data_IF_116665381554
#
_entry.id   IF_116665381554
#
_cell.length_a   1.000
_cell.length_b   1.000
_cell.length_c   1.000
_cell.angle_alpha   90.00
_cell.angle_beta   90.00
_cell.angle_gamma   90.00
#
_symmetry.space_group_name_H-M   'P 1'
#
loop_
_entity.id
_entity.type
_entity.pdbx_description
1 polymer ?
#
# COMPACT_ATOMS: atom_id res chain seq x y z
N UNK A 1 54.70 -0.79 49.21
CA UNK A 1 55.06 -0.34 50.50
C UNK A 1 54.29 0.99 50.72
N UNK A 2 53.17 1.29 51.33
CA UNK A 2 53.42 1.93 52.77
C UNK A 2 53.72 3.53 52.37
N UNK A 3 52.96 4.35 52.97
CA UNK A 3 51.61 4.45 54.40
C UNK A 3 50.99 5.40 54.33
N UNK A 4 49.45 5.38 55.24
CA UNK A 4 48.36 6.53 55.29
C UNK A 4 49.25 7.53 56.24
N UNK A 5 48.20 7.98 56.65
CA UNK A 5 47.69 9.06 57.75
C UNK A 5 48.10 10.49 57.18
N UNK A 6 47.14 11.77 57.79
CA UNK A 6 46.38 12.22 58.50
C UNK A 6 45.99 13.08 59.35
N UNK A 7 44.87 13.39 59.47
CA UNK A 7 43.61 14.55 59.84
C UNK A 7 44.02 16.01 59.86
N UNK A 8 42.95 16.85 59.90
CA UNK A 8 42.30 17.83 60.57
C UNK A 8 41.09 18.57 60.11
N UNK A 9 39.88 18.02 61.10
CA UNK A 9 39.10 18.85 60.70
C UNK A 9 38.59 19.70 62.14
N UNK A 10 38.01 21.62 61.43
CA UNK A 10 37.09 21.86 62.35
C UNK A 10 36.92 22.88 61.59
N UNK A 11 34.94 23.49 62.09
CA UNK A 11 34.20 24.32 61.84
C UNK A 11 33.78 25.52 61.77
N UNK A 12 32.83 26.34 60.64
CA UNK A 12 32.16 27.68 61.59
C UNK A 12 31.14 27.55 60.85
N UNK A 13 29.97 27.84 61.39
CA UNK A 13 28.68 28.80 61.78
C UNK A 13 28.23 29.73 60.72
N UNK A 14 27.03 29.46 60.96
CA UNK A 14 26.05 30.72 60.00
C UNK A 14 25.84 31.79 60.87
N UNK A 15 25.81 33.12 60.55
CA UNK A 15 25.40 34.35 60.63
C UNK A 15 24.03 34.35 60.14
N UNK A 16 23.08 34.89 60.40
CA UNK A 16 21.16 34.99 60.55
C UNK A 16 21.45 36.28 60.78
N UNK A 17 20.41 37.28 60.15
CA UNK A 17 19.93 38.84 60.73
C UNK A 17 20.04 39.32 59.70
N UNK A 18 18.88 40.54 59.14
CA UNK A 18 17.48 40.60 60.09
C UNK A 18 16.67 40.78 58.10
N UNK A 19 15.49 40.80 58.14
CA UNK A 19 14.34 41.62 57.43
C UNK A 19 14.35 43.14 58.09
N UNK A 20 14.06 43.82 56.86
CA UNK A 20 13.14 45.13 57.42
C UNK A 20 12.65 45.19 56.03
N UNK A 21 10.60 45.06 56.64
CA UNK A 21 9.68 45.76 55.73
C UNK A 21 9.81 47.12 55.08
N UNK A 22 9.42 47.23 53.55
CA UNK A 22 8.68 48.56 53.60
C UNK A 22 7.62 47.84 52.00
N UNK A 23 6.58 47.97 51.97
CA UNK A 23 5.37 47.85 51.73
C UNK A 23 5.45 48.90 50.12
N UNK A 24 5.21 48.04 48.86
CA UNK A 24 4.15 48.98 48.22
C UNK A 24 3.56 47.85 47.44
N UNK A 25 1.96 47.66 47.18
CA UNK A 25 0.88 47.37 46.73
C UNK A 25 1.19 48.16 45.09
N UNK A 26 1.34 47.60 44.03
CA UNK A 26 0.70 47.36 42.46
C UNK A 26 0.11 45.98 42.66
N UNK A 27 -1.66 45.78 42.08
CA UNK A 27 -2.10 44.72 41.48
C UNK A 27 -2.03 44.96 40.12
N UNK A 28 -1.21 43.60 39.24
CA UNK A 28 -1.49 43.11 37.93
C UNK A 28 -2.04 41.64 37.87
N UNK A 29 -2.77 41.45 37.91
CA UNK A 29 -3.55 39.88 37.89
C UNK A 29 -3.35 39.76 35.84
N UNK A 30 -1.83 39.41 36.03
CA UNK A 30 -2.11 38.49 35.00
C UNK A 30 -2.67 37.09 34.46
N UNK A 31 -4.04 36.64 34.66
CA UNK A 31 -4.41 35.59 33.94
C UNK A 31 -4.66 35.57 32.61
N UNK A 32 -3.29 34.79 32.04
CA UNK A 32 -3.43 34.04 31.18
C UNK A 32 -3.73 32.81 30.91
N UNK A 33 -4.74 32.37 30.62
CA UNK A 33 -5.07 30.58 30.25
C UNK A 33 -4.08 30.38 29.04
N UNK A 34 -3.28 29.33 29.07
CA UNK A 34 -1.75 29.06 28.01
C UNK A 34 -3.22 28.39 27.37
N UNK A 35 -4.04 28.36 26.41
CA UNK A 35 -4.70 27.44 25.73
C UNK A 35 -3.76 26.98 25.02
N UNK A 36 -3.04 26.14 25.31
CA UNK A 36 -2.19 24.95 24.35
C UNK A 36 -2.99 24.48 23.37
N UNK A 37 -3.36 24.75 21.94
CA UNK A 37 -3.84 24.31 21.18
C UNK A 37 -2.98 23.52 20.16
N UNK A 38 -2.58 22.53 20.64
CA UNK A 38 -1.38 21.38 20.03
C UNK A 38 -2.03 21.41 18.09
N UNK A 39 -1.41 22.82 17.63
CA UNK A 39 -1.37 22.86 16.29
C UNK A 39 -0.43 21.57 15.79
N UNK A 40 -1.36 20.80 14.77
CA UNK A 40 -0.55 19.72 14.13
C UNK A 40 0.97 20.46 13.64
N UNK A 41 2.24 20.10 13.80
CA UNK A 41 3.40 20.43 13.43
C UNK A 41 3.17 20.34 11.73
N UNK A 42 3.05 21.58 11.07
CA UNK A 42 3.43 21.89 9.35
C UNK A 42 5.04 22.17 9.95
N UNK A 43 5.71 20.69 8.95
CA UNK A 43 7.43 21.47 8.67
C UNK A 43 7.01 22.06 7.55
N UNK A 44 7.38 23.27 7.79
CA UNK A 44 7.51 24.45 6.75
C UNK A 44 8.93 24.09 5.91
N UNK A 45 8.29 22.98 4.50
CA UNK A 45 9.34 23.65 3.47
C UNK A 45 10.27 24.71 3.14
N UNK A 46 11.33 24.86 3.62
CA UNK A 46 12.10 25.98 3.60
C UNK A 46 11.67 26.33 1.72
N UNK A 47 12.10 27.78 1.67
CA UNK A 47 12.19 28.24 0.11
C UNK A 47 13.24 27.23 -0.40
N UNK A 48 12.99 27.16 -1.53
CA UNK A 48 13.85 25.99 -2.26
C UNK A 48 15.55 26.63 -3.00
N UNK A 49 16.17 25.91 -2.61
CA UNK A 49 17.55 26.35 -3.40
C UNK A 49 17.53 26.35 -5.00
N UNK A 50 18.25 27.16 -5.67
CA UNK A 50 17.89 27.82 -6.88
C UNK A 50 18.08 26.63 -7.61
N UNK A 51 16.70 26.17 -8.38
CA UNK A 51 16.43 24.46 -9.28
C UNK A 51 15.17 24.07 -8.46
N UNK A 52 14.72 24.81 -7.90
CA UNK A 52 12.92 24.33 -7.67
C UNK A 52 11.90 25.36 -8.16
N UNK A 53 12.00 26.35 -9.21
CA UNK A 53 11.43 26.62 -9.94
C UNK A 53 10.48 25.46 -11.26
N UNK A 54 10.92 24.89 -11.46
CA UNK A 54 11.32 24.12 -12.95
C UNK A 54 10.36 22.45 -12.56
N UNK A 55 10.40 22.35 -11.00
CA UNK A 55 9.68 21.11 -10.75
C UNK A 55 8.36 21.11 -10.64
N UNK A 56 7.16 20.00 -11.56
CA UNK A 56 5.95 19.50 -11.52
C UNK A 56 5.63 19.57 -9.66
N UNK A 57 4.29 20.93 -9.66
CA UNK A 57 3.92 20.98 -8.03
C UNK A 57 2.71 19.75 -7.77
N UNK A 58 2.60 19.10 -6.75
CA UNK A 58 1.46 18.52 -6.47
C UNK A 58 0.02 19.78 -6.70
N UNK A 59 -1.43 19.20 -7.17
CA UNK A 59 -2.19 20.08 -7.17
C UNK A 59 -2.32 20.74 -6.05
N UNK A 60 -3.30 21.91 -6.06
CA UNK A 60 -3.49 22.49 -4.44
C UNK A 60 -4.43 21.67 -3.10
N UNK A 61 -5.41 21.36 -4.01
CA UNK A 61 -6.66 20.41 -3.88
C UNK A 61 -6.44 19.09 -4.32
N UNK A 62 -6.57 18.09 -3.81
CA UNK A 62 -6.66 16.40 -4.05
C UNK A 62 -7.82 15.96 -3.72
N UNK A 63 -7.76 14.44 -4.09
CA UNK A 63 -8.69 13.83 -3.80
C UNK A 63 -8.79 13.32 -1.96
N UNK A 64 -10.37 13.58 -1.36
CA UNK A 64 -10.21 13.29 0.14
C UNK A 64 -10.66 11.85 0.35
N UNK A 65 -10.51 10.66 -0.73
CA UNK A 65 -11.13 9.40 -0.31
C UNK A 65 -10.16 8.97 0.90
N UNK A 66 -10.78 8.29 1.70
CA UNK A 66 -9.13 7.67 3.38
C UNK A 66 -9.58 9.20 3.69
N UNK A 67 -9.41 10.10 4.10
CA UNK A 67 -9.31 11.35 5.24
C UNK A 67 -8.97 12.80 4.73
N UNK A 68 -9.63 14.20 4.70
CA UNK A 68 -9.23 14.85 4.11
C UNK A 68 -7.54 15.50 4.15
N UNK A 69 -7.05 14.97 5.06
CA UNK A 69 -5.63 15.64 5.29
C UNK A 69 -4.92 14.71 4.08
N UNK A 70 -5.19 13.35 3.61
CA UNK A 70 -4.45 12.90 2.74
C UNK A 70 -4.75 13.49 1.26
N UNK A 71 -5.74 14.67 1.09
CA UNK A 71 -6.00 15.65 0.02
C UNK A 71 -5.02 16.47 0.24
N UNK A 72 -4.70 16.95 0.82
CA UNK A 72 -3.52 18.03 1.35
C UNK A 72 -2.05 17.72 0.61
N UNK A 73 -1.61 18.77 -0.14
CA UNK A 73 -0.47 18.67 -0.61
C UNK A 73 0.85 18.20 0.75
N UNK A 74 1.73 18.34 0.54
CA UNK A 74 3.18 18.06 1.63
C UNK A 74 2.92 16.66 2.34
N UNK A 75 3.63 16.75 3.40
CA UNK A 75 3.55 16.13 4.20
C UNK A 75 2.73 15.77 5.85
N UNK A 76 1.95 14.82 5.51
CA UNK A 76 1.34 14.66 7.08
C UNK A 76 1.03 13.59 7.71
N UNK A 77 1.50 14.24 8.64
CA UNK A 77 1.83 13.41 10.08
C UNK A 77 1.11 13.67 11.31
N UNK A 78 1.01 12.68 12.28
CA UNK A 78 0.61 13.45 13.25
C UNK A 78 1.87 12.48 14.87
N UNK A 79 2.58 12.80 15.08
CA UNK A 79 3.32 12.45 15.74
C UNK A 79 3.12 12.34 17.59
N UNK A 80 3.20 11.85 18.11
CA UNK A 80 2.87 11.66 19.34
C UNK A 80 4.19 11.76 20.35
N UNK A 81 4.37 11.83 21.77
CA UNK A 81 5.21 12.10 22.57
C UNK A 81 6.28 10.59 22.45
N UNK A 82 7.66 10.83 22.19
CA UNK A 82 8.73 9.56 21.96
C UNK A 82 8.22 8.80 20.69
N UNK A 83 7.85 9.77 19.51
CA UNK A 83 7.19 8.96 18.04
C UNK A 83 8.94 9.37 17.32
N UNK A 84 9.28 8.50 16.74
CA UNK A 84 10.69 9.08 15.66
C UNK A 84 10.28 9.99 14.83
N UNK A 85 11.21 11.12 14.24
CA UNK A 85 10.65 12.02 13.42
C UNK A 85 11.07 11.17 11.76
N UNK A 86 10.26 11.60 11.35
CA UNK A 86 10.29 11.24 9.64
C UNK A 86 11.96 11.18 9.18
N UNK A 87 12.12 10.23 8.15
CA UNK A 87 13.37 10.52 7.39
C UNK A 87 13.24 11.85 6.62
N UNK A 88 14.59 12.71 7.00
CA UNK A 88 14.72 13.95 5.95
C UNK A 88 15.24 13.65 4.39
N UNK A 89 15.92 12.55 4.08
CA UNK A 89 16.09 12.60 2.75
C UNK A 89 15.03 11.64 2.08
N UNK A 90 13.91 11.97 2.24
CA UNK A 90 12.54 11.66 1.01
C UNK A 90 13.07 12.49 -0.04
N UNK A 91 13.02 12.07 -1.24
CA UNK A 91 12.54 12.80 -2.44
C UNK A 91 11.77 12.64 -3.12
N UNK A 92 10.87 11.47 -2.94
CA UNK A 92 9.75 10.70 -4.10
C UNK A 92 8.96 12.22 -3.62
N UNK A 93 7.76 12.08 -5.18
CA UNK A 93 7.60 12.99 -5.84
C UNK A 93 5.56 12.81 -4.78
N UNK A 94 5.18 11.65 -4.50
CA UNK A 94 4.98 10.70 -3.97
C UNK A 94 4.84 9.49 -2.90
N UNK A 95 4.45 9.38 -1.73
CA UNK A 95 4.18 8.08 -1.33
C UNK A 95 3.84 8.01 0.13
N UNK A 96 3.20 7.22 0.70
CA UNK A 96 2.21 6.77 2.15
C UNK A 96 2.98 5.70 3.00
N UNK A 97 2.69 5.44 4.35
CA UNK A 97 3.17 4.42 4.93
C UNK A 97 1.70 3.37 5.27
N UNK A 98 1.02 2.81 5.64
CA UNK A 98 -0.42 2.30 6.00
C UNK A 98 0.06 1.06 6.77
N UNK A 99 -0.77 0.95 7.91
CA UNK A 99 -0.65 -0.87 8.13
C UNK A 99 -1.64 -1.37 7.48
N UNK A 100 -1.23 -2.53 6.94
CA UNK A 100 -2.30 -3.11 5.69
C UNK A 100 -3.73 -3.74 6.77
N UNK A 101 -3.77 -4.48 7.86
CA UNK A 101 -4.85 -4.88 8.64
C UNK A 101 -5.67 -3.95 8.89
N UNK A 102 -5.40 -2.95 10.01
CA UNK A 102 -6.71 -1.96 9.82
C UNK A 102 -6.96 -0.73 8.96
N UNK A 103 -5.57 -0.78 7.89
CA UNK A 103 -6.03 0.24 7.03
C UNK A 103 -5.30 1.84 7.55
N UNK A 104 -5.09 1.99 8.94
CA UNK A 104 -4.43 3.15 9.35
C UNK A 104 -3.63 3.41 8.35
N UNK A 105 -3.76 5.04 7.95
CA UNK A 105 -2.43 5.65 7.28
C UNK A 105 -1.42 6.72 8.40
N UNK A 106 -0.42 6.22 8.43
CA UNK A 106 0.31 6.53 9.78
C UNK A 106 1.06 7.72 8.70
N UNK A 107 1.75 7.86 7.98
CA UNK A 107 1.64 8.86 7.58
C UNK A 107 1.96 8.79 5.73
N UNK A 108 1.52 10.05 5.14
CA UNK A 108 1.90 10.33 3.43
C UNK A 108 2.21 11.37 3.17
N UNK A 109 2.93 11.52 2.11
CA UNK A 109 3.43 12.89 1.03
C UNK A 109 2.60 12.75 -0.16
N UNK A 110 1.60 13.95 -0.28
CA UNK A 110 1.03 14.20 -2.03
C UNK A 110 0.06 12.83 -2.42
N UNK A 111 -0.53 11.84 -1.01
CA UNK A 111 -1.15 10.87 -1.19
C UNK A 111 -1.67 10.58 -2.40
N UNK A 112 -2.70 11.48 -3.00
CA UNK A 112 -3.39 11.71 -4.12
C UNK A 112 -2.78 12.11 -5.23
N UNK A 113 -1.57 12.55 -5.15
CA UNK A 113 -1.32 12.73 -6.52
C UNK A 113 -0.78 12.06 -7.92
N UNK A 114 -1.91 12.29 -8.61
CA UNK A 114 -2.17 11.47 -9.95
C UNK A 114 -0.77 11.69 -10.93
N UNK A 115 -0.06 10.49 -11.00
CA UNK A 115 1.41 10.10 -11.12
C UNK A 115 1.64 9.24 -12.01
N UNK A 116 2.24 9.04 -13.41
CA UNK A 116 1.92 8.04 -13.52
C UNK A 116 2.79 6.40 -13.00
N UNK A 117 1.78 5.38 -13.17
CA UNK A 117 2.39 4.37 -12.24
C UNK A 117 3.41 3.37 -12.47
N UNK A 118 3.74 3.80 -14.18
CA UNK A 118 4.43 2.58 -14.69
C UNK A 118 3.47 1.06 -14.06
N UNK A 119 4.58 -0.22 -14.24
CA UNK A 119 4.46 -1.32 -13.88
C UNK A 119 3.94 -1.92 -12.58
N UNK A 120 4.02 -0.58 -11.25
CA UNK A 120 2.94 -0.77 -10.14
C UNK A 120 1.38 -1.21 -10.37
N UNK A 121 1.22 -0.55 -11.60
CA UNK A 121 -0.53 -0.97 -12.01
C UNK A 121 -0.81 -2.11 -12.41
N UNK A 122 -0.10 -3.07 -12.88
CA UNK A 122 0.19 -4.78 -12.66
C UNK A 122 -0.66 -5.04 -11.04
N UNK A 123 -0.33 -4.27 -10.56
CA UNK A 123 -0.90 -4.64 -9.44
C UNK A 123 -2.89 -4.77 -9.23
N UNK A 124 -2.85 -4.12 -9.92
CA UNK A 124 -4.13 -3.75 -10.24
C UNK A 124 -4.88 -4.63 -11.33
N UNK A 125 -4.00 -5.25 -12.14
CA UNK A 125 -4.25 -6.11 -13.21
C UNK A 125 -4.26 -7.22 -12.53
N UNK A 126 -3.59 -7.86 -11.90
CA UNK A 126 -3.34 -9.05 -11.02
C UNK A 126 -4.24 -9.05 -10.71
N UNK A 127 -4.44 -8.12 -9.40
CA UNK A 127 -6.25 -8.10 -8.85
C UNK A 127 -7.65 -8.18 -9.34
N UNK A 128 -7.48 -8.00 -10.47
CA UNK A 128 -8.35 -8.18 -11.59
C UNK A 128 -8.53 -9.41 -11.95
N UNK A 129 -7.45 -9.43 -12.70
CA UNK A 129 -7.35 -10.98 -13.45
C UNK A 129 -6.47 -12.47 -13.08
N UNK A 130 -6.26 -12.12 -11.77
CA UNK A 130 -6.02 -13.55 -11.28
C UNK A 130 -7.28 -14.64 -10.91
N UNK A 131 -8.06 -14.25 -10.48
CA UNK A 131 -9.31 -15.22 -9.94
C UNK A 131 -10.09 -15.17 -11.32
N UNK A 132 -9.87 -14.91 -12.55
CA UNK A 132 -10.42 -15.48 -13.29
C UNK A 132 -9.45 -16.86 -14.11
N UNK A 133 -8.58 -16.69 -14.03
CA UNK A 133 -7.80 -18.60 -14.21
C UNK A 133 -7.35 -19.57 -13.49
N UNK A 134 -7.44 -20.80 -13.62
CA UNK A 134 -6.86 -21.73 -12.41
C UNK A 134 -5.44 -21.35 -13.25
N UNK A 135 -4.77 -22.09 -12.09
CA UNK A 135 -3.14 -21.78 -12.28
C UNK A 135 -2.31 -22.85 -13.47
N UNK A 136 -3.48 -23.98 -12.88
CA UNK A 136 -2.82 -24.93 -14.55
C UNK A 136 -3.82 -25.38 -15.98
N UNK A 137 -4.38 -23.52 -15.96
CA UNK A 137 -4.87 -23.69 -17.46
C UNK A 137 -3.77 -23.19 -17.99
N UNK A 138 -3.71 -23.67 -19.34
CA UNK A 138 -2.57 -23.71 -20.42
C UNK A 138 -3.12 -23.16 -21.60
N UNK A 139 -2.46 -22.04 -21.77
CA UNK A 139 -2.83 -21.36 -23.23
C UNK A 139 -1.72 -21.07 -24.12
N UNK A 140 -2.07 -21.51 -25.58
CA UNK A 140 -1.02 -21.75 -26.47
C UNK A 140 -1.06 -20.26 -27.34
N UNK A 141 -0.15 -19.60 -27.67
CA UNK A 141 0.10 -18.50 -27.68
C UNK A 141 0.18 -18.00 -28.92
N UNK A 142 -0.80 -17.12 -29.63
CA UNK A 142 -0.95 -16.84 -30.74
C UNK A 142 -0.38 -15.59 -31.08
N UNK A 143 0.15 -15.09 -32.53
CA UNK A 143 0.93 -13.82 -32.64
C UNK A 143 0.20 -12.58 -32.15
N UNK A 144 -0.80 -12.90 -32.39
CA UNK A 144 -2.19 -11.41 -32.12
C UNK A 144 -2.24 -11.11 -30.78
N UNK A 145 -1.52 -12.33 -29.55
CA UNK A 145 -1.95 -12.20 -28.21
C UNK A 145 -0.30 -11.25 -27.57
N UNK A 146 0.81 -10.92 -29.16
CA UNK A 146 1.77 -10.38 -28.73
C UNK A 146 1.37 -8.92 -29.08
N UNK A 147 0.45 -8.82 -29.97
CA UNK A 147 0.43 -7.21 -30.75
C UNK A 147 0.44 -6.04 -29.29
N UNK A 148 0.85 -5.14 -29.90
CA UNK A 148 0.56 -3.90 -28.60
C UNK A 148 1.51 -3.95 -28.03
N UNK A 149 2.71 -4.78 -27.94
CA UNK A 149 3.85 -4.66 -26.64
C UNK A 149 4.83 -3.87 -27.36
N UNK A 150 4.43 -2.74 -26.16
CA UNK A 150 5.53 -1.41 -26.45
C UNK A 150 7.01 -1.75 -27.03
N UNK A 151 7.64 -0.91 -27.83
CA UNK A 151 8.91 -1.29 -27.58
C UNK A 151 10.08 -0.53 -26.98
N UNK A 152 10.54 -1.48 -25.97
CA UNK A 152 11.85 -1.47 -24.87
C UNK A 152 10.79 -2.15 -23.48
N UNK A 153 9.57 -2.34 -23.53
CA UNK A 153 8.97 -3.09 -22.85
C UNK A 153 9.59 -4.12 -22.18
N UNK A 154 9.24 -4.15 -20.30
CA UNK A 154 10.28 -5.58 -20.25
C UNK A 154 9.65 -6.30 -20.44
N UNK A 155 10.20 -7.78 -21.03
CA UNK A 155 9.71 -9.24 -21.34
C UNK A 155 10.22 -9.90 -20.42
N UNK A 156 9.41 -10.97 -19.95
CA UNK A 156 9.80 -12.57 -19.46
C UNK A 156 10.38 -13.15 -20.45
N UNK A 157 9.90 -13.42 -22.20
CA UNK A 157 10.15 -13.95 -23.24
C UNK A 157 9.48 -15.11 -23.61
N UNK A 158 8.19 -14.79 -23.46
CA UNK A 158 7.49 -14.98 -24.46
C UNK A 158 7.15 -15.72 -25.53
N UNK A 159 6.76 -16.16 -25.58
CA UNK A 159 7.18 -17.41 -27.86
C UNK A 159 5.84 -17.25 -28.51
N UNK A 160 5.53 -16.88 -29.78
CA UNK A 160 4.24 -17.72 -30.01
C UNK A 160 4.37 -19.05 -30.86
N UNK A 161 3.46 -19.48 -30.98
CA UNK A 161 2.96 -20.87 -30.67
C UNK A 161 3.65 -21.92 -29.88
N UNK A 162 3.92 -21.17 -28.30
CA UNK A 162 4.40 -21.75 -27.67
C UNK A 162 3.47 -22.40 -26.36
N UNK A 163 2.92 -23.30 -25.24
CA UNK A 163 1.81 -23.21 -24.82
C UNK A 163 2.58 -22.98 -23.29
N UNK A 164 2.09 -21.91 -22.46
CA UNK A 164 2.54 -21.55 -21.31
C UNK A 164 1.38 -22.04 -20.51
N UNK A 165 1.89 -22.31 -19.12
CA UNK A 165 0.60 -22.49 -17.96
C UNK A 165 -0.06 -20.93 -17.28
N UNK A 166 -1.07 -20.71 -16.61
CA UNK A 166 -1.26 -19.60 -16.29
C UNK A 166 -0.20 -19.14 -15.10
N UNK A 167 0.31 -20.38 -14.59
CA UNK A 167 1.37 -19.75 -13.45
C UNK A 167 2.27 -19.14 -13.77
N UNK A 168 3.19 -20.13 -14.76
CA UNK A 168 4.09 -19.35 -15.74
C UNK A 168 3.96 -17.97 -16.18
N UNK A 169 2.94 -17.11 -16.72
CA UNK A 169 2.49 -16.17 -17.19
C UNK A 169 2.49 -15.32 -16.17
N UNK A 170 2.23 -15.46 -15.19
CA UNK A 170 1.63 -14.98 -13.67
C UNK A 170 3.21 -14.73 -13.00
N UNK A 171 4.57 -15.80 -12.85
CA UNK A 171 5.67 -15.76 -12.41
C UNK A 171 6.27 -14.72 -13.47
N UNK A 172 5.88 -14.72 -14.76
CA UNK A 172 6.23 -13.54 -15.54
C UNK A 172 6.37 -12.18 -15.43
N UNK A 173 4.90 -11.75 -14.91
CA UNK A 173 3.96 -10.93 -14.33
C UNK A 173 4.89 -10.62 -13.77
N UNK A 174 5.16 -11.11 -12.16
CA UNK A 174 5.62 -10.76 -11.42
C UNK A 174 7.41 -10.48 -10.89
N UNK A 175 7.96 -11.55 -11.36
CA UNK A 175 9.56 -11.77 -11.49
C UNK A 175 10.00 -11.06 -12.36
N UNK A 176 9.87 -10.39 -13.45
CA UNK A 176 10.33 -10.00 -14.83
C UNK A 176 9.22 -8.52 -15.33
N UNK A 177 8.39 -8.46 -14.20
CA UNK A 177 7.16 -7.13 -14.85
C UNK A 177 6.89 -7.51 -16.32
N UNK A 178 7.19 -8.59 -16.82
CA UNK A 178 6.94 -8.92 -18.60
C UNK A 178 5.69 -8.49 -18.93
N UNK A 179 5.47 -7.64 -19.95
CA UNK A 179 4.15 -6.88 -20.62
C UNK A 179 3.61 -7.87 -21.76
N UNK A 180 4.60 -9.17 -22.48
CA UNK A 180 4.60 -10.27 -22.78
C UNK A 180 3.42 -11.08 -22.03
N UNK A 181 3.60 -11.57 -20.90
CA UNK A 181 2.89 -12.22 -20.43
C UNK A 181 0.96 -11.56 -20.13
N UNK A 182 1.45 -10.03 -19.77
CA UNK A 182 0.49 -9.76 -19.48
C UNK A 182 -0.48 -9.47 -20.52
N UNK A 183 0.01 -9.15 -21.63
CA UNK A 183 -0.66 -8.98 -22.87
C UNK A 183 -1.56 -10.73 -23.50
N UNK A 184 -0.84 -12.04 -23.00
CA UNK A 184 -1.26 -13.00 -23.19
C UNK A 184 -2.69 -12.95 -22.22
N UNK A 185 -2.15 -13.05 -20.77
CA UNK A 185 -3.19 -12.87 -20.07
C UNK A 185 -4.95 -12.27 -20.74
N UNK A 186 -4.12 -10.83 -21.05
CA UNK A 186 -5.31 -9.91 -21.47
C UNK A 186 -6.44 -10.83 -22.67
N UNK A 187 -5.28 -10.77 -23.19
CA UNK A 187 -5.88 -11.66 -24.92
C UNK A 187 -7.10 -12.86 -24.31
N UNK A 188 -6.50 -14.03 -22.85
CA UNK A 188 -7.64 -14.51 -22.33
C UNK A 188 -8.59 -14.37 -21.64
N UNK A 189 -8.14 -12.86 -21.75
CA UNK A 189 -9.87 -12.00 -20.92
C UNK A 189 -10.49 -11.27 -21.81
N UNK A 190 -10.47 -11.90 -23.27
CA UNK A 190 -11.03 -10.88 -23.95
C UNK A 190 -11.01 -10.22 -24.76
N UNK A 191 -9.31 -9.92 -24.44
CA UNK A 191 -8.02 -8.88 -25.28
C UNK A 191 -7.79 -7.74 -23.86
N UNK A 192 -7.52 -6.82 -24.89
CA UNK A 192 -6.95 -5.23 -24.23
C UNK A 192 -7.73 -4.76 -23.68
N UNK A 193 -8.60 -4.01 -24.56
CA UNK A 193 -9.87 -3.64 -24.32
C UNK A 193 -10.96 -4.07 -23.33
N UNK A 194 -10.69 -5.85 -23.18
CA UNK A 194 -11.89 -5.56 -22.21
C UNK A 194 -11.16 -5.73 -20.78
N UNK A 195 -10.06 -5.84 -20.65
CA UNK A 195 -9.32 -5.71 -19.54
C UNK A 195 -9.22 -4.53 -18.99
N UNK A 196 -8.92 -3.64 -19.85
CA UNK A 196 -8.99 -2.12 -19.48
C UNK A 196 -10.03 -1.83 -18.60
N UNK A 197 -11.08 -2.32 -19.21
CA UNK A 197 -12.22 -1.90 -18.82
C UNK A 197 -13.08 -2.47 -17.13
N UNK A 198 -12.40 -3.78 -17.25
CA UNK A 198 -12.29 -4.87 -16.24
C UNK A 198 -11.56 -3.80 -15.08
N UNK A 199 -10.50 -3.91 -15.21
CA UNK A 199 -9.41 -2.85 -14.76
C UNK A 199 -10.21 -1.65 -13.86
N UNK A 200 -10.65 -0.86 -14.75
CA UNK A 200 -10.95 0.40 -14.19
C UNK A 200 -12.55 0.41 -13.25
N UNK A 201 -13.07 -0.91 -14.09
CA UNK A 201 -14.21 -1.13 -12.98
C UNK A 201 -14.30 -1.29 -11.88
N UNK A 202 -13.06 -2.34 -11.76
CA UNK A 202 -12.22 -2.78 -10.25
C UNK A 202 -11.77 -1.81 -9.64
N UNK A 203 -11.13 -0.81 -10.26
CA UNK A 203 -10.49 0.46 -9.42
C UNK A 203 -11.63 1.19 -9.12
N UNK A 204 -12.93 1.25 -9.55
CA UNK A 204 -13.84 2.30 -9.13
C UNK A 204 -14.83 1.41 -7.99
N UNK A 205 -14.36 -0.18 -7.72
CA UNK A 205 -15.04 -0.93 -6.92
C UNK A 205 -14.30 -0.38 -5.60
N UNK A 206 -12.92 -0.74 -5.48
CA UNK A 206 -11.72 -0.22 -4.56
C UNK A 206 -12.04 0.79 -4.14
N UNK A 207 -12.71 2.00 -4.78
CA UNK A 207 -12.39 3.50 -4.41
C UNK A 207 -11.27 4.02 -4.90
N UNK A 208 -10.53 3.54 -5.88
CA UNK A 208 -9.22 4.16 -5.97
C UNK A 208 -9.08 5.15 -7.50
N UNK A 209 -10.12 6.16 -7.12
CA UNK A 209 -10.30 7.32 -8.14
C UNK A 209 -9.65 8.64 -8.68
N UNK A 210 -8.14 7.81 -7.92
CA UNK A 210 -6.80 9.16 -8.95
C UNK A 210 -6.47 8.01 -10.07
N UNK A 211 -7.15 7.09 -9.98
CA UNK A 211 -6.46 5.97 -11.05
C UNK A 211 -7.42 5.69 -12.73
N UNK A 212 -6.56 6.01 -13.42
CA UNK A 212 -6.98 5.97 -15.37
C UNK A 212 -6.34 4.99 -15.36
N UNK A 213 -6.71 3.98 -16.12
CA UNK A 213 -6.50 2.87 -16.66
C UNK A 213 -6.49 3.32 -18.42
N UNK A 214 -4.98 2.87 -19.26
CA UNK A 214 -4.95 2.72 -20.51
C UNK A 214 -4.77 1.51 -20.95
N UNK A 215 -3.50 1.08 -20.62
CA UNK A 215 -3.04 -0.13 -20.72
C UNK A 215 -3.21 -1.12 -19.02
N UNK A 216 -3.13 -2.58 -19.73
CA UNK A 216 -3.19 -3.39 -18.92
C UNK A 216 -1.76 -3.58 -17.95
N UNK A 217 -0.74 -3.37 -18.13
CA UNK A 217 1.06 -3.06 -17.62
C UNK A 217 1.63 -2.29 -17.36
N UNK A 218 0.81 -0.62 -17.06
CA UNK A 218 1.00 0.17 -16.98
C UNK A 218 2.58 1.24 -17.62
N UNK A 219 2.62 1.01 -18.96
CA UNK A 219 3.06 1.39 -19.87
C UNK A 219 3.00 2.58 -20.43
N UNK A 220 3.71 3.66 -20.53
CA UNK A 220 3.93 5.01 -20.61
C UNK A 220 2.86 5.30 -21.77
N UNK A 221 1.30 5.88 -21.46
CA UNK A 221 0.39 6.39 -22.27
C UNK A 221 -0.08 7.88 -21.72
N UNK A 222 -0.44 8.53 -22.92
CA UNK A 222 -1.60 9.42 -22.42
C UNK A 222 -2.98 9.70 -21.68
N UNK A 223 -2.62 10.38 -20.12
CA UNK A 223 -3.59 9.63 -18.92
C UNK A 223 -3.66 9.03 -18.34
N UNK A 224 -2.54 7.84 -18.57
CA UNK A 224 -2.32 6.70 -17.45
C UNK A 224 -1.85 7.25 -16.45
N UNK A 225 -2.70 7.39 -15.37
CA UNK A 225 -2.06 7.74 -13.98
C UNK A 225 -3.09 6.57 -12.81
N UNK A 226 -2.35 6.92 -12.10
CA UNK A 226 -2.63 6.39 -9.99
C UNK A 226 -1.92 7.48 -9.32
N UNK A 227 -2.21 7.00 -8.14
CA UNK A 227 -1.62 7.97 -6.99
C UNK A 227 -0.95 6.94 -5.87
N UNK A 228 -0.53 7.30 -4.94
CA UNK A 228 -0.03 6.54 -4.16
C UNK A 228 -0.89 6.02 -3.38
N UNK A 229 -2.37 6.71 -2.95
CA UNK A 229 -3.53 6.14 -2.12
C UNK A 229 -3.48 4.58 -2.92
N UNK A 230 -3.89 4.58 -4.10
CA UNK A 230 -5.01 4.08 -4.87
C UNK A 230 -4.09 2.62 -5.08
N UNK A 231 -2.43 2.92 -5.25
CA UNK A 231 -1.80 1.92 -5.73
C UNK A 231 -1.46 0.91 -4.28
N UNK A 232 -1.47 1.27 -3.57
CA UNK A 232 -1.85 0.75 -1.99
C UNK A 232 -3.03 -0.14 -1.52
N UNK A 233 -3.91 0.76 -2.12
CA UNK A 233 -5.38 -0.30 -2.11
C UNK A 233 -5.32 -1.48 -3.06
N UNK A 234 -4.63 -1.36 -4.12
CA UNK A 234 -4.34 -2.00 -5.16
C UNK A 234 -3.63 -3.23 -4.33
N UNK A 235 -2.97 -3.06 -3.94
CA UNK A 235 -1.31 -4.06 -3.24
C UNK A 235 -2.23 -4.64 -1.84
N UNK A 236 -3.37 -4.14 -1.01
CA UNK A 236 -3.87 -4.59 -0.10
C UNK A 236 -5.16 -5.21 -0.43
N UNK A 237 -5.84 -5.15 -1.27
CA UNK A 237 -6.58 -5.88 -1.65
C UNK A 237 -6.44 -7.02 -2.85
N UNK A 238 -4.88 -7.45 -3.41
CA UNK A 238 -4.67 -7.90 -4.17
C UNK A 238 -3.98 -8.97 -2.50
N UNK A 239 -3.12 -8.22 -2.12
CA UNK A 239 -2.37 -9.87 -1.21
C UNK A 239 -3.47 -10.09 -0.32
N UNK A 240 -5.01 -10.19 -0.37
CA UNK A 240 -5.87 -11.24 0.51
C UNK A 240 -5.84 -12.57 -0.33
N UNK A 241 -5.38 -12.24 -1.98
CA UNK A 241 -5.06 -13.79 -2.47
C UNK A 241 -3.99 -14.38 -2.16
N UNK A 242 -4.37 -15.79 -1.73
CA UNK A 242 -3.17 -16.94 -1.62
C UNK A 242 -2.35 -16.54 -2.76
N UNK A 243 -2.75 -16.31 -3.93
CA UNK A 243 -1.69 -16.70 -5.40
C UNK A 243 -0.64 -15.35 -5.60
N UNK A 244 -1.55 -14.01 -5.41
CA UNK A 244 -0.94 -12.78 -5.45
C UNK A 244 0.42 -13.10 -4.14
N UNK A 245 0.16 -13.57 -3.18
CA UNK A 245 1.10 -13.83 -2.30
C UNK A 245 2.05 -14.29 -3.03
N UNK A 246 2.10 -15.40 -2.83
CA UNK A 246 2.61 -16.28 -3.44
C UNK A 246 3.74 -15.85 -4.68
N UNK A 247 2.91 -15.21 -5.68
CA UNK A 247 3.75 -15.07 -6.72
C UNK A 247 4.74 -13.68 -6.47
N UNK A 248 4.17 -12.63 -5.64
CA UNK A 248 4.84 -11.07 -5.60
C UNK A 248 5.87 -11.56 -4.55
N UNK A 249 6.13 -12.90 -3.61
CA UNK A 249 7.06 -12.75 -2.83
C UNK A 249 8.23 -13.84 -3.46
N UNK A 250 7.68 -14.78 -4.68
CA UNK A 250 8.76 -15.66 -5.07
C UNK A 250 10.28 -14.82 -5.53
N UNK A 251 11.44 -15.23 -5.39
CA UNK A 251 12.73 -14.42 -5.62
C UNK A 251 13.01 -14.94 -6.89
N UNK A 252 13.06 -15.92 -7.05
CA UNK A 252 13.81 -16.91 -8.33
C UNK A 252 12.31 -18.00 -9.06
N UNK A 253 12.64 -18.06 -9.87
CA UNK A 253 11.84 -19.15 -10.99
C UNK A 253 12.53 -19.79 -12.15
N UNK A 254 11.76 -20.88 -12.59
CA UNK A 254 12.65 -21.51 -13.87
C UNK A 254 11.14 -20.98 -15.14
N UNK A 255 11.28 -20.21 -16.19
CA UNK A 255 10.42 -20.47 -17.00
C UNK A 255 10.73 -21.12 -18.13
N UNK A 256 9.55 -21.70 -18.64
CA UNK A 256 9.79 -22.39 -20.12
C UNK A 256 9.59 -21.49 -21.30
N UNK A 257 11.17 -21.73 -22.09
CA UNK A 257 11.53 -21.10 -23.38
C UNK A 257 11.19 -21.39 -24.47
N UNK A 258 11.69 -21.10 -25.38
CA UNK A 258 11.17 -21.59 -26.75
C UNK A 258 11.81 -22.83 -27.59
N UNK A 259 10.78 -23.56 -27.88
CA UNK A 259 11.13 -24.98 -28.84
C UNK A 259 12.05 -24.74 -29.31
N UNK A 260 13.85 -25.91 -29.84
CA UNK A 260 14.48 -25.42 -30.38
C UNK A 260 14.94 -27.06 -30.96
N UNK A 261 15.44 -27.14 -32.38
CA UNK A 261 16.13 -28.26 -32.95
C UNK A 261 17.57 -27.74 -31.75
N UNK A 262 17.75 -29.04 -31.57
CA UNK A 262 19.12 -29.64 -30.69
C UNK A 262 20.12 -29.58 -32.32
N UNK A 263 20.94 -29.05 -31.88
CA UNK A 263 22.34 -28.61 -33.03
C UNK A 263 23.18 -29.86 -33.02
N UNK A 264 23.51 -30.59 -31.53
CA UNK A 264 24.75 -30.98 -31.27
C UNK A 264 24.26 -32.66 -30.54
N UNK A 265 25.46 -33.59 -30.69
CA UNK A 265 25.29 -34.63 -29.43
C UNK A 265 24.04 -35.57 -29.88
N UNK A 266 23.91 -36.50 -29.25
CA UNK A 266 23.34 -37.96 -29.36
C UNK A 266 21.53 -37.72 -29.62
N UNK A 267 21.24 -36.36 -29.79
CA UNK A 267 19.95 -36.13 -29.31
C UNK A 267 19.34 -35.25 -30.97
N UNK A 268 21.04 -35.13 -32.04
CA UNK A 268 21.00 -34.15 -33.00
C UNK A 268 19.48 -34.01 -33.98
N UNK A 269 19.10 -33.43 -34.17
CA UNK A 269 17.60 -33.20 -35.45
C UNK A 269 16.55 -33.53 -34.30
N UNK A 270 16.74 -33.51 -32.89
CA UNK A 270 15.01 -33.58 -32.40
C UNK A 270 14.68 -31.92 -32.14
N UNK A 271 13.79 -31.78 -31.53
CA UNK A 271 13.20 -30.95 -30.88
C UNK A 271 13.40 -30.52 -29.20
N UNK A 272 13.55 -29.85 -28.38
CA UNK A 272 13.25 -29.69 -27.22
C UNK A 272 13.41 -27.78 -26.68
N UNK A 273 12.35 -27.97 -25.35
CA UNK A 273 12.00 -27.03 -24.60
C UNK A 273 12.50 -26.51 -23.46
N UNK A 274 13.83 -25.59 -23.85
CA UNK A 274 14.42 -25.28 -22.61
C UNK A 274 13.71 -24.39 -21.53
N UNK A 275 14.08 -24.59 -20.28
CA UNK A 275 14.20 -23.58 -19.07
C UNK A 275 14.70 -22.52 -18.84
N UNK A 276 14.91 -21.17 -18.74
CA UNK A 276 15.49 -20.43 -18.07
C UNK A 276 15.22 -19.63 -17.04
N UNK A 277 16.43 -19.46 -15.82
CA UNK A 277 16.08 -18.74 -14.64
C UNK A 277 15.85 -17.11 -14.72
N UNK A 278 14.11 -16.90 -13.94
CA UNK A 278 14.10 -15.23 -14.08
C UNK A 278 14.14 -14.91 -12.02
N UNK A 279 14.22 -13.79 -12.13
CA UNK A 279 14.83 -13.27 -10.99
C UNK A 279 13.59 -12.02 -10.71
N UNK A 280 13.46 -11.84 -9.26
CA UNK A 280 12.24 -10.83 -9.05
C UNK A 280 13.43 -9.48 -9.41
N UNK A 281 12.28 -8.46 -9.98
CA UNK A 281 13.15 -7.61 -9.69
C UNK A 281 13.08 -6.47 -8.69
N UNK A 282 12.44 -6.82 -7.83
CA UNK A 282 12.16 -6.28 -6.70
C UNK A 282 13.58 -6.54 -5.65
N UNK A 283 14.34 -5.25 -5.65
CA UNK A 283 15.33 -5.38 -4.96
C UNK A 283 15.60 -5.17 -3.35
N UNK A 284 14.20 -5.12 -2.79
CA UNK A 284 14.25 -5.42 -1.37
C UNK A 284 14.05 -6.79 -1.05
N UNK A 285 13.66 -7.37 -1.92
CA UNK A 285 13.59 -8.95 -2.24
C UNK A 285 14.54 -9.64 -2.17
N UNK A 286 15.35 -9.36 -3.34
CA UNK A 286 16.53 -10.22 -3.96
C UNK A 286 17.81 -8.94 -4.01
N UNK A 287 18.01 -8.11 -3.47
CA UNK A 287 19.18 -7.65 -3.00
C UNK A 287 19.90 -6.80 -4.57
N UNK A 288 20.86 -5.77 -4.30
CA UNK A 288 21.63 -5.56 -5.26
C UNK A 288 22.90 -5.31 -4.90
N UNK A 289 23.93 -4.62 -5.63
CA UNK A 289 24.93 -3.64 -5.14
C UNK A 289 24.71 -2.61 -4.32
N UNK A 290 24.88 -2.20 -3.36
CA UNK A 290 24.58 -1.04 -2.00
C UNK A 290 23.20 -1.49 -1.46
N UNK A 291 22.72 -2.04 -2.11
CA UNK A 291 21.03 -2.86 -0.99
C UNK A 291 21.09 -3.87 -0.50
N UNK A 292 21.34 -4.29 0.31
CA UNK A 292 21.02 -5.94 1.02
C UNK A 292 19.08 -5.95 0.62
N UNK A 293 18.64 -7.43 0.49
CA UNK A 293 17.60 -7.58 1.05
C UNK A 293 16.60 -7.48 2.50
N UNK A 294 15.58 -6.38 1.97
CA UNK A 294 15.45 -6.12 3.69
C UNK A 294 14.91 -6.95 4.49
N UNK A 295 14.71 -6.81 5.77
CA UNK A 295 14.07 -7.48 6.31
C UNK A 295 12.56 -7.50 6.90
N UNK A 296 11.79 -8.63 6.37
CA UNK A 296 10.45 -8.68 6.52
C UNK A 296 9.70 -8.66 5.30
N UNK A 297 10.75 -8.65 4.30
CA UNK A 297 9.74 -7.86 3.00
C UNK A 297 9.28 -9.28 2.49
N UNK A 298 7.78 -9.00 2.05
CA UNK A 298 7.10 -9.90 1.38
C UNK A 298 6.68 -9.66 -0.16
N UNK A 299 7.62 -8.54 -0.82
CA UNK A 299 7.28 -8.47 -2.39
C UNK A 299 6.69 -7.04 -2.63
N UNK A 300 5.15 -7.50 -3.16
CA UNK A 300 4.45 -6.60 -3.90
C UNK A 300 4.50 -6.33 -5.49
N UNK A 301 5.29 -4.90 -5.40
CA UNK A 301 5.51 -4.77 -6.74
C UNK A 301 6.52 -3.52 -7.49
N UNK A 302 7.76 -3.54 -8.41
CA UNK A 302 8.31 -2.51 -9.20
C UNK A 302 7.91 -1.93 -10.19
N UNK A 303 8.18 -0.58 -10.54
CA UNK A 303 7.79 -0.42 -11.93
C UNK A 303 8.88 1.14 -12.49
N UNK A 304 9.05 0.67 -13.47
CA UNK A 304 9.92 2.29 -14.08
C UNK A 304 9.87 2.48 -15.48
N UNK A 305 9.06 3.84 -16.37
CA UNK A 305 9.11 4.05 -17.68
C UNK A 305 9.76 5.77 -17.41
N UNK A 306 9.87 6.61 -18.55
CA UNK A 306 10.26 7.35 -18.84
C UNK A 306 9.68 8.78 -18.25
N UNK A 307 7.60 8.68 -18.18
CA UNK A 307 7.34 9.43 -17.37
C UNK A 307 7.17 9.10 -15.91
N UNK A 308 7.11 8.35 -15.37
CA UNK A 308 7.12 7.61 -14.50
C UNK A 308 8.36 8.11 -13.14
N UNK A 309 9.31 7.54 -14.07
CA UNK A 309 10.39 7.56 -13.29
C UNK A 309 10.35 5.91 -12.38
N UNK A 310 11.01 5.68 -11.57
CA UNK A 310 10.56 4.70 -10.83
C UNK A 310 9.78 4.91 -9.23
N UNK A 311 8.74 3.70 -9.58
CA UNK A 311 7.83 3.05 -8.50
C UNK A 311 7.73 1.76 -7.75
N UNK A 312 7.44 2.27 -6.32
CA UNK A 312 7.44 0.95 -6.21
C UNK A 312 6.40 0.92 -4.81
N UNK A 313 5.72 -0.48 -4.72
CA UNK A 313 5.20 -0.92 -3.10
C UNK A 313 5.48 -2.10 -2.66
N UNK A 314 5.57 -1.91 -1.42
CA UNK A 314 6.21 -3.23 -1.25
C UNK A 314 5.25 -2.86 0.27
N UNK A 315 5.62 -4.83 0.60
CA UNK A 315 4.87 -4.98 2.31
C UNK A 315 6.01 -5.43 2.95
N UNK A 316 5.51 -5.20 4.34
CA UNK A 316 6.87 -6.19 5.64
C UNK A 316 6.06 -6.26 6.63
N UNK A 317 6.34 -7.47 7.45
CA UNK A 317 6.22 -7.71 8.66
C UNK A 317 7.50 -7.86 9.70
N UNK A 318 7.26 -7.38 10.83
CA UNK A 318 8.08 -7.14 11.91
C UNK A 318 7.19 -7.38 13.07
N UNK A 319 7.17 -8.27 14.06
CA UNK A 319 6.79 -8.71 15.18
C UNK A 319 5.67 -8.77 15.24
N UNK A 320 4.54 -9.25 14.07
CA UNK A 320 2.96 -9.14 13.94
C UNK A 320 2.71 -8.22 12.84
N UNK A 321 3.42 -6.89 13.44
CA UNK A 321 2.78 -5.76 12.27
C UNK A 321 3.35 -5.80 10.77
N UNK A 322 2.22 -5.95 9.91
CA UNK A 322 2.35 -5.83 8.72
C UNK A 322 2.23 -4.46 7.89
N UNK A 323 2.67 -3.75 7.25
CA UNK A 323 3.00 -2.33 6.87
C UNK A 323 3.04 -2.91 5.73
N UNK A 324 2.32 -1.42 4.28
CA UNK A 324 2.65 -1.21 3.29
C UNK A 324 3.43 0.19 3.43
N UNK A 325 4.37 0.08 2.12
CA UNK A 325 4.46 1.39 1.47
C UNK A 325 4.79 1.52 0.02
N UNK A 326 3.90 2.94 -0.52
CA UNK A 326 4.00 3.44 -1.69
C UNK A 326 5.03 4.47 -2.04
N UNK A 327 5.99 3.83 -2.37
CA UNK A 327 6.92 5.50 -3.34
C UNK A 327 7.07 5.51 -4.50
N UNK A 328 6.48 6.97 -5.08
CA UNK A 328 6.55 7.02 -6.56
C UNK A 328 7.34 8.32 -7.08
N UNK A 329 8.39 8.39 -7.77
CA UNK A 329 8.92 9.08 -8.35
C UNK A 329 10.16 10.03 -7.65
N UNK A 330 10.73 9.02 -6.64
CA UNK A 330 12.13 9.72 -6.28
C UNK A 330 13.28 10.32 -6.90
N UNK A 331 13.34 11.87 -6.86
CA UNK A 331 13.96 12.79 -7.44
C UNK A 331 15.40 13.77 -6.54
N UNK A 332 16.10 12.30 -6.60
CA UNK A 332 17.21 12.29 -6.02
C UNK A 332 18.33 11.51 -6.60
N UNK A 333 19.95 12.07 -6.55
CA UNK A 333 20.38 11.12 -7.12
C UNK A 333 21.13 9.59 -6.40
N UNK A 334 20.41 9.41 -5.97
CA UNK A 334 20.51 8.55 -5.07
C UNK A 334 20.43 7.17 -5.67
N UNK A 335 21.66 6.21 -5.95
CA UNK A 335 21.26 4.84 -6.41
C UNK A 335 20.50 3.92 -6.23
N UNK A 336 19.68 3.47 -6.47
CA UNK A 336 18.15 2.33 -5.97
C UNK A 336 17.19 4.09 -5.44
N UNK A 337 17.02 4.52 -5.29
CA UNK A 337 16.40 5.92 -3.93
C UNK A 337 14.54 5.10 -3.93
N UNK A 338 14.26 4.68 -4.74
CA UNK A 338 12.84 4.05 -4.91
C UNK A 338 13.13 2.77 -3.55
N UNK A 339 14.34 2.22 -3.43
CA UNK A 339 13.95 1.16 -2.57
C UNK A 339 14.44 1.46 -1.47
N UNK A 340 15.52 2.71 -1.02
CA UNK A 340 15.71 3.12 0.03
C UNK A 340 14.52 3.85 0.90
N UNK A 341 14.08 4.72 0.33
CA UNK A 341 13.14 5.73 0.56
C UNK A 341 12.27 4.57 1.16
N UNK A 342 11.56 3.84 0.50
CA UNK A 342 11.02 2.48 1.14
C UNK A 342 11.34 1.88 2.28
N UNK A 343 12.75 1.35 2.30
CA UNK A 343 13.28 1.02 3.68
C UNK A 343 13.44 2.00 4.65
N UNK A 344 13.62 2.93 4.39
CA UNK A 344 13.52 4.23 5.42
C UNK A 344 12.15 4.80 6.13
N UNK A 345 11.15 4.32 4.67
CA UNK A 345 9.97 4.76 5.26
C UNK A 345 9.43 3.65 6.05
N UNK A 346 9.51 2.18 5.75
CA UNK A 346 9.31 0.84 6.80
C UNK A 346 9.92 1.14 7.85
N UNK A 347 11.06 1.25 7.79
CA UNK A 347 11.94 1.27 9.18
C UNK A 347 11.21 2.43 10.28
N UNK A 348 11.15 3.69 9.91
CA UNK A 348 9.92 4.66 10.29
C UNK A 348 8.70 3.95 10.96
N UNK A 349 7.74 3.54 9.95
CA UNK A 349 6.45 2.85 10.29
C UNK A 349 6.87 2.00 11.31
N UNK A 350 7.36 1.22 11.34
CA UNK A 350 7.82 -0.15 12.57
C UNK A 350 8.08 0.49 13.79
N UNK A 351 8.74 1.61 13.56
CA UNK A 351 9.35 2.65 15.12
C UNK A 351 8.08 3.14 15.72
N UNK A 352 7.50 3.71 14.77
CA UNK A 352 5.76 4.84 15.02
C UNK A 352 4.82 4.43 14.89
N UNK A 353 4.98 3.04 14.53
CA UNK A 353 3.31 2.41 14.64
C UNK A 353 2.32 3.07 15.76
N UNK A 354 2.58 2.80 17.23
CA UNK A 354 1.96 2.99 18.21
C UNK A 354 1.94 4.49 18.79
N UNK A 355 3.05 5.37 18.20
CA UNK A 355 3.32 6.39 18.68
C UNK A 355 2.75 7.38 17.42
N UNK A 356 1.82 7.31 16.40
CA UNK A 356 1.13 8.14 15.58
C UNK A 356 -0.24 7.98 15.94
N UNK A 357 -1.03 8.88 15.44
CA UNK A 357 -2.32 9.23 15.18
C UNK A 357 -2.44 9.28 13.92
N UNK A 358 -3.84 8.03 13.19
CA UNK A 358 -3.41 7.48 12.27
C UNK A 358 -4.14 9.41 11.35
N UNK A 359 -3.30 9.47 10.28
CA UNK A 359 -3.88 10.68 9.30
C UNK A 359 -5.05 10.32 8.09
N UNK A 360 -5.28 9.28 8.25
CA UNK A 360 -6.60 8.90 7.01
C UNK A 360 -6.47 7.35 7.22
N UNK A 361 -7.41 6.94 6.49
CA UNK A 361 -7.08 5.51 6.05
C UNK A 361 -7.56 4.76 4.79
N UNK A 362 -7.27 3.65 4.30
CA UNK A 362 -7.45 2.95 3.07
C UNK A 362 -8.93 1.98 3.60
N UNK A 363 -9.80 3.12 2.66
CA UNK A 363 -11.11 2.75 2.14
C UNK A 363 -11.57 1.50 2.30
N UNK A 364 -12.61 0.60 2.62
CA UNK A 364 -12.88 -0.47 2.22
C UNK A 364 -13.36 -0.35 0.92
N UNK A 365 -13.60 -1.40 -0.15
CA UNK A 365 -14.27 -2.23 -1.06
C UNK A 365 -15.61 -1.53 -0.97
N UNK A 366 -16.67 -0.38 -2.34
CA UNK A 366 -17.93 -0.02 -1.87
C UNK A 366 -18.83 -1.22 -1.61
N UNK A 367 -18.57 -2.79 -2.06
CA UNK A 367 -19.21 -3.87 -1.25
C UNK A 367 -19.61 -4.60 0.18
N UNK A 368 -18.16 -4.14 0.42
CA UNK A 368 -17.53 -4.23 2.13
C UNK A 368 -18.82 -3.54 3.15
N UNK A 369 -19.04 -2.16 2.80
CA UNK A 369 -19.77 -1.40 3.75
C UNK A 369 -21.03 -1.49 4.34
N UNK A 370 -21.77 -2.70 4.05
CA UNK A 370 -22.85 -3.43 5.08
C UNK A 370 -23.00 -3.37 5.87
N UNK A 371 -22.21 -3.22 6.98
CA UNK A 371 -21.64 -3.55 8.09
C UNK A 371 -21.12 -2.72 9.06
N UNK A 372 -21.53 -1.33 9.44
CA UNK A 372 -21.00 -0.36 10.75
C UNK A 372 -21.70 1.09 9.94
N UNK A 373 -22.63 1.16 10.31
CA UNK A 373 -23.66 2.67 10.31
C UNK A 373 -23.95 2.68 11.84
N UNK A 374 -23.69 3.02 13.21
CA UNK A 374 -24.70 3.57 14.48
C UNK A 374 -25.43 4.54 14.04
N UNK A 375 -26.84 4.36 13.61
CA UNK A 375 -27.55 5.33 13.05
C UNK A 375 -27.97 6.32 14.84
N UNK A 376 -27.34 7.68 14.29
CA UNK A 376 -28.06 8.29 15.30
C UNK A 376 -30.03 8.29 15.06
N UNK A 377 -30.36 8.36 16.66
CA UNK A 377 -31.84 8.64 16.33
C UNK A 377 -32.18 10.23 15.78
N UNK A 378 -32.40 10.32 14.57
CA UNK A 378 -32.82 11.76 14.46
C UNK A 378 -34.88 11.35 14.71
N UNK A 379 -35.18 12.62 15.61
CA UNK A 379 -36.23 12.88 16.10
C UNK A 379 -37.23 13.63 14.98
N UNK A 380 -37.92 12.97 13.82
CA UNK A 380 -38.78 13.45 13.34
C UNK A 380 -40.12 13.75 13.37
N UNK A 381 -40.40 14.82 14.02
CA UNK A 381 -41.74 15.17 14.64
C UNK A 381 -43.09 15.49 13.77
N UNK A 382 -43.97 15.29 13.70
CA UNK A 382 -45.67 14.37 13.11
C UNK A 382 -45.72 16.04 12.64
N UNK A 383 -46.67 15.77 11.25
CA UNK A 383 -47.82 16.65 11.02
C UNK A 383 -48.42 15.54 9.74
N UNK A 384 -49.91 15.29 9.86
CA UNK A 384 -51.18 14.65 9.41
C UNK A 384 -50.79 15.12 7.66
N UNK A 385 -52.39 14.29 7.11
CA UNK A 385 -53.01 14.47 7.16
C UNK A 385 -53.91 12.75 6.57
N UNK A 386 -55.04 12.85 6.89
CA UNK A 386 -56.17 11.33 6.78
C UNK A 386 -56.16 10.72 4.91
N UNK A 387 -56.49 9.44 5.62
CA UNK A 387 -57.03 9.00 4.19
C UNK A 387 -57.48 7.56 4.56
N UNK A 388 -59.06 7.51 5.31
CA UNK A 388 -59.63 6.31 5.46
C UNK A 388 -59.68 5.13 3.95
N UNK A 389 -60.11 3.95 4.38
CA UNK A 389 -60.45 3.42 5.21
C UNK A 389 -60.39 1.79 4.47
N UNK A 390 -60.36 0.74 4.92
CA UNK A 390 -61.46 -0.47 5.33
C UNK A 390 -60.60 -1.70 4.48
N UNK A 391 -60.28 -2.78 4.61
CA UNK A 391 -61.13 -4.28 5.53
C UNK A 391 -60.40 -4.96 6.09
N UNK A 392 -60.77 -6.11 6.95
CA UNK A 392 -60.47 -7.12 6.97
C UNK A 392 -60.83 -7.97 6.63
N UNK A 393 -59.84 -9.29 6.52
CA UNK A 393 -59.55 -10.49 6.69
C UNK A 393 -58.45 -11.69 7.25
N UNK A 394 -58.71 -12.28 8.40
CA UNK A 394 -58.36 -13.01 8.55
C UNK A 394 -57.68 -14.28 8.16
N UNK A 395 -56.53 -15.20 8.40
CA UNK A 395 -55.76 -16.20 8.24
C UNK A 395 -54.23 -16.62 8.18
N UNK A 396 -53.67 -17.05 8.91
CA UNK A 396 -53.39 -17.99 9.22
C UNK A 396 -51.55 -17.91 8.38
N UNK A 397 -50.47 -18.22 9.00
CA UNK A 397 -48.94 -17.85 8.83
C UNK A 397 -47.95 -17.82 10.01
N UNK A 398 -48.26 -18.19 11.00
CA UNK A 398 -47.65 -17.63 11.91
C UNK A 398 -46.28 -18.66 11.68
N UNK A 399 -44.98 -18.08 12.46
CA UNK A 399 -43.65 -18.87 11.96
C UNK A 399 -42.78 -19.26 11.20
N UNK A 400 -42.59 -18.03 10.33
CA UNK A 400 -41.39 -18.30 9.28
C UNK A 400 -40.43 -17.19 9.52
N UNK A 401 -41.09 -16.48 9.99
CA UNK A 401 -39.78 -14.50 10.32
C UNK A 401 -38.96 -14.91 11.01
N UNK A 402 -38.99 -15.28 12.58
CA UNK A 402 -38.40 -15.24 13.97
C UNK A 402 -37.12 -16.52 13.56
N UNK A 403 -37.03 -17.12 13.67
CA UNK A 403 -36.52 -18.39 13.20
C UNK A 403 -35.26 -17.80 12.16
N UNK A 404 -35.39 -17.58 10.72
CA UNK A 404 -34.65 -16.96 9.35
C UNK A 404 -33.73 -15.67 10.02
N UNK A 405 -33.99 -14.68 11.27
CA UNK A 405 -33.89 -13.40 11.45
C UNK A 405 -32.59 -14.02 12.76
N UNK A 406 -33.15 -14.98 13.50
CA UNK A 406 -31.96 -15.30 14.29
C UNK A 406 -30.85 -16.17 13.70
N UNK A 407 -31.01 -17.57 12.74
CA UNK A 407 -29.77 -17.80 12.38
C UNK A 407 -29.12 -16.75 11.17
N UNK A 408 -29.80 -15.75 10.65
CA UNK A 408 -28.87 -14.77 9.99
C UNK A 408 -27.79 -14.33 10.56
N UNK A 409 -28.58 -13.74 12.03
CA UNK A 409 -27.89 -12.33 12.96
C UNK A 409 -26.51 -13.56 13.51
N UNK A 410 -26.93 -14.45 14.10
CA UNK A 410 -26.00 -15.26 14.41
C UNK A 410 -24.88 -15.46 13.64
N UNK A 411 -25.45 -16.59 12.05
CA UNK A 411 -24.33 -16.52 10.99
C UNK A 411 -23.36 -15.20 10.84
N UNK A 412 -24.23 -14.39 10.59
CA UNK A 412 -23.59 -12.98 10.40
C UNK A 412 -22.41 -12.27 12.01
N UNK A 413 -22.62 -12.87 12.66
CA UNK A 413 -21.60 -12.55 14.23
C UNK A 413 -21.06 -13.52 14.59
N UNK A 414 -20.94 -14.71 13.74
CA UNK A 414 -19.77 -15.70 13.51
C UNK A 414 -19.01 -15.28 12.44
N UNK A 415 -19.59 -14.46 11.29
CA UNK A 415 -18.89 -14.53 10.55
C UNK A 415 -17.88 -13.08 10.77
N UNK A 416 -18.52 -12.57 11.39
CA UNK A 416 -17.76 -10.89 11.70
C UNK A 416 -16.98 -11.05 12.57
N UNK A 417 -17.57 -12.29 13.74
CA UNK A 417 -16.28 -12.60 14.43
C UNK A 417 -15.12 -13.74 14.16
N UNK A 418 -15.77 -14.62 13.32
CA UNK A 418 -14.35 -15.37 12.66
C UNK A 418 -13.11 -14.25 11.48
N UNK A 419 -14.36 -12.99 11.20
CA UNK A 419 -13.24 -12.10 10.93
C UNK A 419 -12.08 -11.31 11.54
N UNK A 420 -13.06 -11.04 12.78
CA UNK A 420 -12.03 -10.20 13.52
C UNK A 420 -11.32 -11.75 14.81
N UNK A 421 -11.42 -12.48 14.62
CA UNK A 421 -10.70 -13.53 15.29
C UNK A 421 -9.63 -14.49 14.45
N UNK A 422 -9.46 -14.12 13.03
CA UNK A 422 -8.54 -14.40 12.27
C UNK A 422 -7.73 -13.43 12.12
N UNK A 423 -7.57 -12.41 12.59
CA UNK A 423 -6.58 -10.85 12.62
C UNK A 423 -5.01 -11.97 12.59
N UNK A 424 -4.60 -12.55 11.52
CA UNK A 424 -3.31 -12.23 11.34
C UNK A 424 -3.32 -12.29 9.43
N UNK A 425 -2.73 -10.98 8.87
CA UNK A 425 -2.80 -10.73 7.72
C UNK A 425 -2.19 -11.56 7.24
N UNK A 426 -2.33 -12.45 6.03
CA UNK A 426 -1.96 -13.62 5.93
C UNK A 426 -0.65 -13.26 4.83
N UNK A 427 0.86 -13.13 5.02
CA UNK A 427 1.77 -13.04 4.68
C UNK A 427 2.30 -14.59 4.33
N UNK A 428 3.18 -14.31 2.80
CA UNK A 428 3.45 -15.60 2.37
C UNK A 428 4.05 -16.47 3.43
N UNK A 429 4.26 -17.84 3.93
CA UNK A 429 4.75 -18.21 4.88
C UNK A 429 6.76 -18.08 4.73
N UNK A 430 7.16 -17.77 3.57
CA UNK A 430 8.39 -17.55 3.16
C UNK A 430 8.93 -16.24 4.43
N UNK A 431 8.26 -15.33 4.30
CA UNK A 431 8.58 -14.34 5.48
C UNK A 431 8.72 -14.76 6.92
N UNK A 432 8.26 -15.79 7.13
CA UNK A 432 8.30 -16.27 8.62
C UNK A 432 9.32 -17.28 8.64
N UNK A 433 9.66 -17.31 7.19
CA UNK A 433 10.86 -18.93 7.93
C UNK A 433 12.34 -17.94 7.74
N UNK A 434 12.39 -16.46 7.46
CA UNK A 434 13.65 -16.24 7.70
C UNK A 434 13.96 -15.18 8.92
N UNK A 435 13.58 -16.15 10.03
CA UNK A 435 14.10 -15.86 11.56
C UNK A 435 15.50 -16.07 11.42
N UNK A 436 16.76 -15.32 12.41
CA UNK A 436 18.07 -15.94 11.87
C UNK A 436 18.16 -17.09 12.76
#
# INVERSE_FOLDING_TARGET
>A
MTSAEGRRTRPRTLASVPVSKKTAVLLATATLLSLSTAAPALADDKPGAPGDKDKPKPPASMSTVGGARLGQPGTQVDLKAGAPVLPKDLSARSWMVSDAESGEVLAAHNAHWRLAPASTLKMLFADTVLPKFPKTAKHRVDLKDLEGVGAGSSMVGVKENETYSVHDLWLGVFLRSGNDAVHVLSSMNGGVGQTVKDMQAHAEELQALDTHVVTPDGYDEKGQVSSAYDLTLFARSGLQKKDFREYCSTATAKFPGETKKVKKGKDKGKTKRGAFEIQNTNRLLTGAPGLDPYKGIAGVKNGSTTNAGTTFTGVAERDGKVLLVTVMNPDSGEDQAVYKETGRLLDWGFAAADKVKPVGELVAPKGASTGTGKGAPGKGQAGGTEGAAKASDGGSGGGMGVALGVTGGVLALIAGGLFLLNRRWPLPDLVRRRRP
#
